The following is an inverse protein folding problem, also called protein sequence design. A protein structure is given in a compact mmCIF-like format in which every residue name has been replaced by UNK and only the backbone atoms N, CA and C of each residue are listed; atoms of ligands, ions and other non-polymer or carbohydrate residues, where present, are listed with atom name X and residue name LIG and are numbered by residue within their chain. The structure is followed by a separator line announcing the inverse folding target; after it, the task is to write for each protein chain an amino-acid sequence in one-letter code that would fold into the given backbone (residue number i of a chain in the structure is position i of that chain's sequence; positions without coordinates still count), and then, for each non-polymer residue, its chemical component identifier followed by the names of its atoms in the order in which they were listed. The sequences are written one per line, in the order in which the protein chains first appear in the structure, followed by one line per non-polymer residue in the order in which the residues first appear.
data_IF_458164341653
#
_entry.id   IF_458164341653
#
_cell.length_a   1.000
_cell.length_b   1.000
_cell.length_c   1.000
_cell.angle_alpha   90.00
_cell.angle_beta   90.00
_cell.angle_gamma   90.00
#
_symmetry.space_group_name_H-M   'P 1'
#
loop_
_entity.id
_entity.type
_entity.pdbx_description
1 polymer ?
#
# COMPACT_ATOMS: atom_id res chain seq x y z
N UNK A 1 26.71 -32.63 -7.90
CA UNK A 1 26.21 -31.78 -8.77
C UNK A 1 24.44 -31.10 -7.97
N UNK A 2 24.51 -29.79 -7.67
CA UNK A 2 23.29 -29.36 -6.95
C UNK A 2 22.03 -29.51 -8.30
N UNK A 3 20.90 -29.92 -7.81
CA UNK A 3 19.97 -29.63 -8.30
C UNK A 3 19.35 -28.53 -8.61
N UNK A 4 18.22 -27.90 -9.88
CA UNK A 4 18.24 -26.31 -10.30
C UNK A 4 17.12 -25.97 -8.73
N UNK A 5 16.68 -26.70 -7.99
CA UNK A 5 15.63 -25.71 -6.77
C UNK A 5 16.81 -25.68 -5.46
N UNK A 6 17.88 -26.31 -5.14
CA UNK A 6 19.26 -26.24 -4.45
C UNK A 6 19.88 -24.92 -4.93
N UNK A 7 20.15 -25.33 -6.27
CA UNK A 7 21.04 -23.90 -7.01
C UNK A 7 20.88 -22.92 -6.96
N UNK A 8 19.14 -22.73 -6.89
CA UNK A 8 18.33 -21.63 -6.92
C UNK A 8 18.16 -20.60 -5.46
N UNK A 9 18.26 -21.55 -4.32
CA UNK A 9 17.91 -21.14 -3.32
C UNK A 9 19.85 -21.21 -2.61
N UNK A 10 20.75 -21.30 -3.04
CA UNK A 10 21.76 -21.35 -2.69
C UNK A 10 22.56 -20.34 -3.37
N UNK A 11 21.95 -19.74 -4.45
CA UNK A 11 22.15 -18.49 -5.21
C UNK A 11 21.80 -17.41 -4.43
N UNK A 12 20.49 -16.77 -4.39
CA UNK A 12 19.48 -16.60 -3.81
C UNK A 12 19.95 -16.18 -1.96
N UNK A 13 21.02 -17.39 -1.78
CA UNK A 13 21.43 -17.05 -0.06
C UNK A 13 23.07 -16.35 0.30
N UNK A 14 23.44 -16.48 -1.37
CA UNK A 14 25.12 -15.78 -1.40
C UNK A 14 24.62 -14.58 -1.62
N UNK A 15 23.51 -14.13 -2.85
CA UNK A 15 22.95 -12.64 -3.22
C UNK A 15 22.69 -11.97 -1.56
N UNK A 16 22.01 -12.35 -0.68
CA UNK A 16 21.69 -11.74 0.47
C UNK A 16 22.85 -12.00 1.74
N UNK A 17 23.85 -12.17 1.18
CA UNK A 17 25.21 -12.33 2.24
C UNK A 17 25.61 -13.38 3.20
N UNK A 18 24.40 -14.34 3.00
CA UNK A 18 24.32 -16.05 3.66
C UNK A 18 25.63 -16.76 3.57
N UNK A 19 25.24 -17.99 2.63
CA UNK A 19 26.01 -18.62 2.30
C UNK A 19 26.55 -19.02 1.07
N UNK A 20 28.18 -19.13 1.46
CA UNK A 20 28.84 -18.33 0.36
C UNK A 20 28.90 -20.40 -1.05
N UNK A 21 27.91 -21.51 -0.71
CA UNK A 21 28.10 -22.49 -1.16
C UNK A 21 27.46 -22.38 -2.68
N UNK A 22 27.36 -21.28 -3.44
CA UNK A 22 27.46 -21.28 -4.61
C UNK A 22 28.49 -21.12 -5.54
N UNK A 23 29.65 -20.55 -4.65
CA UNK A 23 30.42 -20.25 -5.52
C UNK A 23 31.87 -21.66 -6.01
N UNK A 24 31.06 -22.39 -5.35
CA UNK A 24 31.26 -23.99 -5.47
C UNK A 24 30.73 -24.58 -6.99
N UNK A 25 30.06 -23.81 -7.14
CA UNK A 25 29.32 -24.46 -8.19
C UNK A 25 29.27 -22.94 -9.81
N UNK A 26 29.26 -22.52 -9.37
CA UNK A 26 30.05 -21.20 -10.54
C UNK A 26 31.22 -20.73 -11.03
N UNK A 27 31.47 -20.84 -11.99
CA UNK A 27 32.37 -20.82 -13.21
C UNK A 27 33.33 -19.67 -13.39
N UNK A 28 34.55 -19.44 -12.83
CA UNK A 28 35.21 -17.76 -13.65
C UNK A 28 35.25 -18.07 -15.32
N UNK A 29 35.98 -16.87 -15.52
CA UNK A 29 36.26 -17.16 -16.79
C UNK A 29 38.05 -16.97 -17.03
N UNK A 30 38.38 -16.27 -18.43
CA UNK A 30 39.81 -16.76 -18.49
C UNK A 30 40.49 -15.12 -17.77
N UNK A 31 39.63 -14.09 -17.48
CA UNK A 31 39.90 -13.08 -17.00
C UNK A 31 39.43 -12.66 -15.57
N UNK A 32 38.22 -12.94 -14.82
CA UNK A 32 37.70 -13.16 -13.42
C UNK A 32 37.65 -14.46 -12.88
N UNK A 33 37.70 -14.34 -11.75
CA UNK A 33 37.03 -15.79 -10.71
C UNK A 33 35.90 -15.80 -10.80
N UNK A 34 35.39 -16.57 -10.26
CA UNK A 34 33.52 -17.03 -10.11
C UNK A 34 32.81 -15.67 -8.77
N UNK A 35 34.45 -15.45 -8.08
CA UNK A 35 33.90 -14.71 -6.92
C UNK A 35 33.74 -13.22 -7.22
N UNK A 36 34.84 -12.68 -8.35
CA UNK A 36 34.55 -11.89 -8.59
C UNK A 36 33.10 -11.16 -9.10
N UNK A 37 33.23 -11.76 -9.93
CA UNK A 37 32.23 -11.94 -11.29
C UNK A 37 30.79 -11.84 -10.09
N UNK A 38 30.32 -12.90 -9.40
CA UNK A 38 29.58 -13.16 -8.26
C UNK A 38 29.09 -11.73 -7.37
N UNK A 39 30.33 -11.05 -7.24
CA UNK A 39 30.58 -10.09 -6.05
C UNK A 39 29.75 -8.80 -7.18
N UNK A 40 30.26 -8.67 -8.19
CA UNK A 40 29.70 -7.48 -9.29
C UNK A 40 27.84 -7.64 -9.10
N UNK A 41 27.79 -9.14 -9.79
CA UNK A 41 26.49 -9.57 -9.78
C UNK A 41 25.53 -9.25 -8.26
N UNK A 42 26.04 -9.21 -7.34
CA UNK A 42 25.57 -9.25 -6.21
C UNK A 42 25.49 -7.82 -5.77
N UNK A 43 26.74 -6.91 -6.15
CA UNK A 43 26.02 -5.72 -5.86
C UNK A 43 24.83 -4.96 -6.70
N UNK A 44 25.33 -5.64 -8.08
CA UNK A 44 24.32 -4.95 -8.77
C UNK A 44 22.77 -5.04 -8.72
N UNK A 45 23.03 -6.54 -8.11
CA UNK A 45 21.14 -6.83 -7.20
C UNK A 45 20.66 -5.90 -6.60
N UNK A 46 21.90 -5.59 -5.39
CA UNK A 46 21.23 -5.02 -4.44
C UNK A 46 21.31 -3.56 -4.84
N UNK A 47 21.73 -2.75 -5.84
CA UNK A 47 21.24 -1.36 -6.42
C UNK A 47 20.24 -1.80 -6.77
N UNK A 48 20.02 -2.29 -7.69
CA UNK A 48 18.47 -2.53 -8.47
C UNK A 48 17.53 -2.47 -7.35
N UNK A 49 17.19 -3.34 -6.45
CA UNK A 49 16.57 -3.21 -4.67
C UNK A 49 15.76 -2.41 -4.27
N UNK A 50 17.36 -1.41 -3.93
CA UNK A 50 17.40 0.16 -3.78
C UNK A 50 16.83 0.77 -4.34
N UNK A 51 17.34 1.02 -5.55
CA UNK A 51 16.82 1.74 -6.94
C UNK A 51 15.17 1.70 -6.58
N UNK A 52 14.66 0.27 -7.33
CA UNK A 52 12.81 0.44 -7.16
C UNK A 52 12.70 0.71 -5.94
N UNK A 53 13.12 0.42 -4.72
CA UNK A 53 12.25 0.85 -3.65
C UNK A 53 12.29 2.72 -3.63
N UNK A 54 13.22 3.31 -4.12
CA UNK A 54 13.53 4.60 -4.44
C UNK A 54 12.25 4.80 -5.15
N UNK A 55 11.96 4.44 -6.03
CA UNK A 55 10.76 4.61 -6.82
C UNK A 55 9.37 4.24 -6.49
N UNK A 56 9.25 3.13 -5.92
CA UNK A 56 7.78 3.05 -5.15
C UNK A 56 7.73 3.70 -3.50
N UNK A 57 9.05 4.44 -2.96
CA UNK A 57 9.15 5.06 -2.29
C UNK A 57 9.53 6.42 -1.76
N UNK A 58 8.96 7.20 -2.95
CA UNK A 58 9.90 8.83 -3.00
C UNK A 58 9.88 9.87 -1.69
N UNK A 59 8.16 9.78 -1.08
CA UNK A 59 8.37 10.50 -0.22
C UNK A 59 9.62 9.94 1.19
N UNK A 60 9.28 8.75 1.61
CA UNK A 60 10.05 8.45 2.56
C UNK A 60 11.16 8.25 1.55
N UNK A 61 12.09 8.95 0.64
CA UNK A 61 13.31 8.71 0.28
C UNK A 61 13.87 10.31 0.62
N UNK A 62 12.97 11.30 0.15
CA UNK A 62 12.95 12.99 0.51
C UNK A 62 12.92 13.34 2.07
N UNK A 63 11.96 12.00 2.45
CA UNK A 63 12.36 12.14 4.05
C UNK A 63 13.34 12.21 4.96
N UNK A 64 13.77 10.51 4.24
CA UNK A 64 15.02 10.50 5.30
C UNK A 64 16.61 10.88 4.19
N UNK A 65 16.37 11.57 3.12
CA UNK A 65 17.36 11.65 2.32
C UNK A 65 18.08 10.54 1.64
N UNK A 66 19.15 10.42 0.68
CA UNK A 66 19.48 9.18 0.01
C UNK A 66 20.44 8.55 0.85
N UNK A 67 21.26 9.35 1.31
CA UNK A 67 22.23 8.01 2.30
C UNK A 67 21.31 7.38 3.64
N UNK A 68 20.41 7.85 4.41
CA UNK A 68 19.90 7.23 5.68
C UNK A 68 18.97 6.20 4.56
N UNK A 69 18.17 6.55 3.66
CA UNK A 69 17.62 5.78 2.50
C UNK A 69 17.82 4.58 1.96
N UNK A 70 19.04 4.53 1.65
CA UNK A 70 19.69 3.64 1.24
C UNK A 70 20.12 2.31 2.33
N UNK A 71 20.39 3.34 3.76
CA UNK A 71 20.92 2.11 4.63
C UNK A 71 19.85 1.60 5.03
N UNK A 72 18.33 2.37 5.15
CA UNK A 72 17.43 1.76 5.44
C UNK A 72 16.60 0.77 4.39
N UNK A 73 16.43 0.95 3.42
CA UNK A 73 16.63 -0.35 2.04
C UNK A 73 16.92 -1.47 2.25
N UNK A 74 18.51 -1.31 2.65
CA UNK A 74 19.58 -2.59 2.59
C UNK A 74 19.04 -3.29 4.05
N UNK A 75 18.89 -2.51 4.74
CA UNK A 75 18.56 -3.17 6.48
C UNK A 75 16.78 -4.23 6.03
N UNK A 76 16.19 -2.98 5.82
CA UNK A 76 14.69 -3.96 5.05
C UNK A 76 15.04 -4.77 3.99
N UNK A 77 15.77 -5.04 3.31
CA UNK A 77 16.18 -6.14 2.28
C UNK A 77 16.77 -7.11 2.95
N UNK A 78 17.34 -6.83 4.00
CA UNK A 78 18.37 -8.15 4.16
C UNK A 78 17.38 -8.76 5.67
N UNK A 79 16.68 -8.09 5.98
CA UNK A 79 15.68 -9.09 6.97
C UNK A 79 14.25 -9.45 6.12
N UNK A 80 14.12 -9.15 4.94
CA UNK A 80 12.64 -9.22 4.51
C UNK A 80 13.31 -9.79 2.76
N UNK A 81 13.54 -10.62 2.50
CA UNK A 81 13.88 -11.40 1.15
C UNK A 81 12.74 -10.98 0.64
N UNK A 82 12.90 -10.83 -1.22
CA UNK A 82 11.35 -11.38 -1.59
C UNK A 82 11.22 -12.07 -1.56
N UNK A 83 10.52 -12.93 -1.50
CA UNK A 83 9.31 -14.33 -1.53
C UNK A 83 8.31 -14.61 -2.78
N UNK A 84 8.56 -13.26 -3.69
CA UNK A 84 7.91 -13.11 -5.12
C UNK A 84 8.99 -12.92 -6.11
N UNK A 85 8.48 -13.52 -7.23
CA UNK A 85 9.15 -13.12 -8.36
C UNK A 85 9.30 -12.10 -9.20
N UNK A 86 8.21 -11.22 -9.04
CA UNK A 86 8.16 -9.70 -9.34
C UNK A 86 8.76 -8.25 -8.14
N UNK A 87 9.47 -7.82 -8.81
CA UNK A 87 10.50 -6.67 -7.87
C UNK A 87 9.09 -6.02 -7.01
N UNK A 88 8.13 -5.83 -7.96
CA UNK A 88 7.13 -4.80 -7.35
C UNK A 88 6.81 -5.26 -5.81
N UNK A 89 6.34 -6.49 -5.60
CA UNK A 89 6.30 -6.80 -3.87
C UNK A 89 7.32 -6.13 -3.12
N UNK A 90 8.52 -6.07 -3.41
CA UNK A 90 9.48 -6.29 -2.51
C UNK A 90 9.73 -5.14 -0.99
N UNK A 91 8.77 -3.75 -1.50
CA UNK A 91 8.58 -3.15 -0.65
C UNK A 91 7.45 -3.29 0.38
N UNK A 92 6.36 -4.05 0.40
CA UNK A 92 5.07 -4.46 0.60
C UNK A 92 5.00 -4.35 2.20
N UNK A 93 6.41 -4.67 3.03
CA UNK A 93 6.35 -4.65 4.40
C UNK A 93 6.98 -3.76 4.55
N UNK A 94 7.62 -2.13 4.32
CA UNK A 94 8.61 -1.79 4.21
C UNK A 94 8.38 -0.82 5.94
N UNK A 95 6.64 -0.42 5.83
CA UNK A 95 6.22 0.26 6.77
C UNK A 95 6.36 -0.65 7.99
N UNK A 96 5.79 -1.75 7.77
CA UNK A 96 5.55 -2.89 9.23
C UNK A 96 7.13 -3.02 9.68
N UNK A 97 8.02 -3.06 9.08
CA UNK A 97 9.63 -2.78 9.41
C UNK A 97 9.77 -1.90 10.07
N UNK A 98 9.53 -0.85 9.57
CA UNK A 98 10.03 1.37 10.05
C UNK A 98 9.13 1.03 11.38
N UNK A 99 8.21 0.66 11.37
CA UNK A 99 7.28 0.90 12.57
C UNK A 99 7.73 -0.46 14.04
N UNK A 100 8.44 -1.23 13.52
CA UNK A 100 8.87 -2.13 14.36
C UNK A 100 10.47 -2.24 14.89
N UNK A 101 11.27 -1.86 13.87
CA UNK A 101 12.85 -1.85 13.99
C UNK A 101 13.41 -0.11 14.57
N UNK A 102 14.36 -0.48 15.41
CA UNK A 102 15.51 0.63 15.63
C UNK A 102 16.10 0.83 14.66
N UNK A 103 16.47 1.89 14.23
CA UNK A 103 16.05 3.49 15.29
C UNK A 103 14.81 3.96 14.48
N UNK A 104 14.22 3.73 13.45
CA UNK A 104 12.95 4.33 12.74
C UNK A 104 11.82 3.96 13.40
N UNK A 105 11.80 3.08 14.40
CA UNK A 105 10.32 2.89 15.11
C UNK A 105 10.17 4.18 15.78
N UNK A 106 11.18 4.27 16.86
CA UNK A 106 11.19 6.02 17.25
C UNK A 106 10.52 7.11 16.83
N UNK A 107 10.15 7.12 15.39
CA UNK A 107 9.76 7.77 14.49
C UNK A 107 8.91 7.68 13.84
N UNK A 108 7.59 8.08 14.01
CA UNK A 108 6.35 7.47 13.15
C UNK A 108 6.65 8.13 11.91
N UNK A 109 7.12 9.08 11.67
CA UNK A 109 6.96 9.74 9.94
C UNK A 109 7.57 8.96 9.07
N UNK A 110 8.59 7.91 9.43
CA UNK A 110 8.95 6.78 8.34
C UNK A 110 7.58 5.94 8.16
N UNK A 111 7.39 5.39 8.80
CA UNK A 111 6.51 4.27 8.98
C UNK A 111 5.09 4.60 8.37
N UNK A 112 4.51 5.66 8.64
CA UNK A 112 3.55 6.45 8.15
C UNK A 112 3.95 6.72 6.67
N UNK A 113 4.89 7.39 6.02
CA UNK A 113 5.51 7.98 5.06
C UNK A 113 5.58 6.51 4.02
N UNK A 114 5.98 5.49 4.73
CA UNK A 114 6.22 4.51 3.40
C UNK A 114 4.86 4.00 3.36
N UNK A 115 3.82 4.09 4.57
CA UNK A 115 2.50 3.00 4.24
C UNK A 115 1.58 4.45 3.39
N UNK A 116 2.15 5.06 3.35
CA UNK A 116 1.41 6.89 2.28
C UNK A 116 2.01 6.10 0.89
N UNK A 117 2.68 6.02 0.71
CA UNK A 117 3.80 5.71 -0.67
C UNK A 117 3.47 4.55 -1.03
N UNK A 118 3.43 3.47 -0.12
CA UNK A 118 3.04 2.48 -0.46
C UNK A 118 1.63 2.26 -1.54
N UNK A 119 0.47 2.72 -0.45
CA UNK A 119 -0.64 3.12 -0.98
C UNK A 119 -0.83 3.49 -2.33
N UNK A 120 -0.02 4.41 -2.71
CA UNK A 120 -0.28 5.44 -4.06
C UNK A 120 0.38 4.51 -5.33
N UNK A 121 1.58 3.83 -4.73
CA UNK A 121 1.98 2.69 -6.27
C UNK A 121 1.17 1.56 -5.81
N UNK A 122 0.94 1.10 -5.02
CA UNK A 122 -0.71 0.01 -4.67
C UNK A 122 -1.37 0.36 -6.03
N UNK A 123 -1.82 2.12 -5.39
CA UNK A 123 -2.96 2.26 -6.43
C UNK A 123 -3.00 2.20 -8.41
N UNK A 124 -1.29 2.68 -8.19
CA UNK A 124 -1.19 2.56 -9.50
C UNK A 124 -0.89 1.56 -10.30
N UNK A 125 -0.13 0.53 -9.57
CA UNK A 125 -0.39 -0.87 -10.42
C UNK A 125 -1.78 -1.97 -9.90
N UNK A 126 -2.38 -1.42 -9.53
CA UNK A 126 -3.74 -2.57 -9.48
C UNK A 126 -4.48 -2.66 -10.80
N UNK A 127 -5.36 -3.79 -10.79
CA UNK A 127 -6.24 -3.99 -11.82
C UNK A 127 -7.11 -3.07 -11.70
N UNK A 128 -7.26 -2.81 -13.12
CA UNK A 128 -8.86 -1.98 -13.61
C UNK A 128 -10.25 -3.06 -13.46
N UNK A 129 -11.02 -2.35 -13.03
CA UNK A 129 -12.46 -3.05 -12.73
C UNK A 129 -13.39 -1.91 -13.42
N UNK A 130 -14.84 -1.92 -13.69
CA UNK A 130 -15.99 -1.09 -13.93
C UNK A 130 -15.96 -0.11 -12.87
N UNK A 131 -16.56 0.70 -13.03
CA UNK A 131 -16.74 1.85 -11.83
C UNK A 131 -18.76 1.76 -11.65
N UNK A 132 -19.20 1.26 -10.53
CA UNK A 132 -20.50 1.29 -10.32
C UNK A 132 -20.89 2.86 -10.14
N UNK A 133 -21.92 3.15 -10.61
CA UNK A 133 -22.53 4.68 -10.50
C UNK A 133 -23.63 4.74 -9.60
N UNK A 134 -23.82 5.64 -9.53
CA UNK A 134 -25.81 5.87 -8.53
C UNK A 134 -26.42 5.15 -9.41
N UNK A 135 -26.75 5.64 -11.05
CA UNK A 135 -27.36 4.71 -11.74
C UNK A 135 -27.80 3.41 -11.66
N UNK A 136 -26.60 2.57 -11.00
CA UNK A 136 -27.01 1.26 -10.76
C UNK A 136 -27.21 1.01 -9.48
N UNK A 137 -27.92 2.02 -8.48
CA UNK A 137 -28.90 1.57 -7.23
C UNK A 137 -30.44 2.34 -7.52
N UNK A 138 -30.47 3.33 -8.79
CA UNK A 138 -31.54 4.05 -8.88
C UNK A 138 -32.97 3.19 -8.88
N UNK A 139 -32.43 1.39 -9.29
CA UNK A 139 -34.04 0.35 -9.12
C UNK A 139 -33.81 -0.55 -8.47
N UNK A 140 -33.48 -0.42 -7.36
CA UNK A 140 -33.38 -0.96 -6.36
C UNK A 140 -34.68 -0.79 -5.08
N UNK A 141 -35.17 -1.61 -5.00
CA UNK A 141 -37.01 -1.00 -4.35
C UNK A 141 -35.85 -0.47 -2.30
N UNK A 142 -36.61 0.42 -2.06
CA UNK A 142 -36.29 0.74 -0.45
C UNK A 142 -35.89 -0.30 0.51
N UNK A 143 -36.91 -1.54 0.30
CA UNK A 143 -36.90 -2.83 0.77
C UNK A 143 -35.81 -3.59 0.90
N UNK A 144 -34.90 -3.78 -0.29
CA UNK A 144 -33.58 -3.84 -0.32
C UNK A 144 -32.37 -3.76 0.16
N UNK A 145 -32.45 -2.13 0.32
CA UNK A 145 -31.43 -1.61 0.42
C UNK A 145 -30.52 -1.27 1.07
N UNK A 146 -31.72 -2.34 3.10
CA UNK A 146 -30.23 -2.50 3.72
C UNK A 146 -29.39 -4.04 3.74
N UNK A 147 -29.99 -4.40 2.80
CA UNK A 147 -29.27 -5.87 2.07
C UNK A 147 -27.97 -5.15 1.34
N UNK A 148 -27.87 -4.40 0.50
CA UNK A 148 -26.81 -4.12 -0.72
C UNK A 148 -25.51 -4.42 -0.16
N UNK A 149 -24.94 -5.05 -0.38
CA UNK A 149 -23.12 -5.21 -0.63
C UNK A 149 -22.57 -4.19 -1.38
N UNK A 150 -21.16 -4.25 -1.23
CA UNK A 150 -20.31 -3.31 -2.09
C UNK A 150 -19.37 -4.08 -2.62
N UNK A 151 -18.65 -4.37 -3.43
CA UNK A 151 -17.59 -4.55 -4.05
C UNK A 151 -17.13 -3.37 -4.58
N UNK A 152 -15.45 -2.98 -3.68
CA UNK A 152 -14.43 -2.08 -4.04
C UNK A 152 -13.46 -2.07 -5.30
N UNK A 153 -13.41 -0.77 -5.73
CA UNK A 153 -12.11 -1.23 -6.85
C UNK A 153 -10.80 -1.33 -6.10
N UNK A 154 -10.78 -2.55 -6.90
CA UNK A 154 -9.17 -3.30 -6.46
C UNK A 154 -8.09 -1.97 -6.30
N UNK A 155 -7.92 -0.76 -6.89
CA UNK A 155 -7.08 0.15 -6.67
C UNK A 155 -7.17 1.07 -5.06
N UNK A 156 -8.05 0.50 -4.31
CA UNK A 156 -8.93 1.39 -3.16
C UNK A 156 -7.71 0.80 -2.10
N UNK A 157 -7.51 1.48 -1.41
CA UNK A 157 -6.66 1.29 -0.31
C UNK A 157 -7.39 2.55 0.94
N UNK A 158 -7.42 1.77 2.04
CA UNK A 158 -7.72 2.84 3.10
C UNK A 158 -6.86 2.26 4.36
N UNK A 159 -6.40 3.08 5.00
CA UNK A 159 -5.29 3.21 6.01
C UNK A 159 -5.35 4.28 7.32
N UNK A 160 -4.51 3.86 8.09
CA UNK A 160 -4.49 4.98 9.27
C UNK A 160 -3.18 5.69 9.52
N UNK A 161 -3.10 6.89 9.55
CA UNK A 161 -1.47 7.59 9.87
C UNK A 161 -1.75 8.16 11.13
N UNK A 162 -0.61 8.29 11.78
CA UNK A 162 -0.24 9.18 12.84
C UNK A 162 0.60 11.02 13.26
N UNK A 163 0.92 10.88 11.66
CA UNK A 163 1.48 12.35 11.25
C UNK A 163 1.18 12.41 10.08
N UNK A 164 0.93 14.28 9.66
CA UNK A 164 0.77 14.70 8.69
C UNK A 164 1.51 14.20 7.22
N UNK A 165 1.81 13.20 6.82
CA UNK A 165 2.57 12.37 5.67
C UNK A 165 1.84 13.05 4.81
N UNK A 166 0.88 13.23 4.58
CA UNK A 166 -0.38 13.39 3.32
C UNK A 166 0.29 15.12 2.98
N UNK A 167 0.00 15.91 3.53
CA UNK A 167 0.20 16.74 4.19
C UNK A 167 2.00 17.43 3.68
N UNK A 168 2.76 16.96 4.16
CA UNK A 168 4.29 16.96 4.02
C UNK A 168 4.78 16.43 2.73
N UNK A 169 4.22 15.21 2.47
CA UNK A 169 4.92 14.48 0.60
C UNK A 169 5.08 15.47 -0.53
N UNK A 170 3.77 16.10 -0.70
CA UNK A 170 3.97 16.77 -1.85
C UNK A 170 5.17 18.09 -1.28
N UNK A 171 5.48 18.61 -0.57
CA UNK A 171 6.11 19.83 -0.05
C UNK A 171 7.44 19.18 -0.58
N UNK A 172 7.89 17.99 0.58
CA UNK A 172 8.80 17.40 0.41
C UNK A 172 9.45 16.97 -1.04
N UNK A 173 8.79 16.17 -2.20
CA UNK A 173 8.79 16.26 -3.32
C UNK A 173 9.36 17.29 -4.42
N UNK A 174 8.52 18.31 -3.71
CA UNK A 174 8.74 19.60 -4.42
C UNK A 174 10.51 19.91 -4.24
N UNK A 175 10.53 20.26 -2.68
CA UNK A 175 11.88 20.08 -2.09
C UNK A 175 12.30 19.89 -0.68
N UNK A 176 12.80 18.66 -0.98
CA UNK A 176 13.15 17.78 0.16
C UNK A 176 14.07 18.51 1.24
N UNK A 177 14.30 19.93 1.39
CA UNK A 177 14.99 20.92 2.23
C UNK A 177 13.97 21.37 3.25
N UNK A 178 12.84 20.91 2.70
CA UNK A 178 11.52 21.27 3.84
C UNK A 178 11.78 21.29 5.20
N UNK A 179 11.68 22.34 5.82
CA UNK A 179 11.84 22.24 7.38
C UNK A 179 9.85 21.70 8.05
N UNK A 180 10.30 20.16 8.57
CA UNK A 180 8.89 19.80 8.95
C UNK A 180 8.69 19.59 10.58
N UNK A 181 7.97 19.98 11.02
CA UNK A 181 7.75 19.39 12.73
C UNK A 181 7.59 18.46 12.77
N UNK A 182 8.71 17.50 13.47
CA UNK A 182 8.97 16.04 13.28
C UNK A 182 8.19 15.51 14.87
N UNK A 183 7.83 16.60 15.40
CA UNK A 183 6.92 16.28 16.85
C UNK A 183 5.57 16.12 16.36
N UNK A 184 5.12 16.80 15.23
CA UNK A 184 3.70 17.17 14.45
C UNK A 184 2.86 15.56 14.48
N UNK A 185 1.81 15.58 15.59
CA UNK A 185 0.76 14.27 15.87
C UNK A 185 -0.39 14.96 15.08
N UNK A 186 -0.98 13.65 14.12
CA UNK A 186 -2.34 14.07 13.53
C UNK A 186 -2.66 12.66 13.23
N UNK A 187 -3.67 11.93 14.13
CA UNK A 187 -4.41 10.92 13.76
C UNK A 187 -5.67 11.08 12.64
N UNK A 188 -5.68 10.45 11.19
CA UNK A 188 -6.25 10.39 10.38
C UNK A 188 -6.05 9.32 9.47
N UNK A 189 -7.37 9.24 8.50
CA UNK A 189 -7.32 8.04 7.95
C UNK A 189 -7.22 8.68 6.74
N UNK A 190 -6.32 7.77 5.80
CA UNK A 190 -6.23 8.36 4.37
C UNK A 190 -7.27 7.29 3.05
N UNK A 191 -7.53 7.63 2.45
CA UNK A 191 -7.97 7.00 1.19
C UNK A 191 -7.11 7.06 -0.10
N UNK A 192 -6.90 6.48 -0.33
CA UNK A 192 -6.06 5.91 -1.62
C UNK A 192 -6.75 4.94 -3.07
N UNK A 193 -6.94 6.02 -3.88
CA UNK A 193 -7.38 5.02 -5.56
C UNK A 193 -7.10 5.10 -6.50
N UNK A 194 -7.48 5.03 -7.94
CA UNK A 194 -7.02 5.32 -9.13
C UNK A 194 -8.64 5.57 -9.97
N UNK A 195 -8.10 6.50 -10.45
CA UNK A 195 -9.33 7.12 -11.79
C UNK A 195 -8.56 7.12 -12.50
N UNK A 196 -8.95 5.94 -14.25
CA UNK A 196 -8.12 5.88 -14.92
C UNK A 196 -6.82 5.65 -14.65
N UNK A 197 -5.83 6.65 -15.36
CA UNK A 197 -4.25 6.98 -14.76
C UNK A 197 -3.98 7.60 -13.34
N UNK A 198 -5.18 8.51 -13.46
CA UNK A 198 -5.03 9.54 -11.84
C UNK A 198 -4.92 8.69 -10.82
N UNK A 199 -4.29 8.27 -9.77
CA UNK A 199 -3.92 8.33 -8.45
C UNK A 199 -4.19 9.23 -7.80
N UNK A 200 -5.32 9.06 -7.09
CA UNK A 200 -6.01 9.81 -5.74
C UNK A 200 -5.87 9.75 -4.48
N UNK A 201 -5.96 10.67 -3.76
CA UNK A 201 -5.97 10.30 -2.40
C UNK A 201 -6.24 11.53 -1.84
N UNK A 202 -7.31 11.01 -0.17
CA UNK A 202 -7.67 12.00 0.46
C UNK A 202 -8.26 11.75 1.93
N UNK A 203 -7.83 12.66 2.95
CA UNK A 203 -8.22 12.40 4.01
C UNK A 203 -9.58 12.42 4.26
N UNK A 204 -9.94 11.44 4.85
CA UNK A 204 -11.32 10.81 5.28
C UNK A 204 -11.52 10.67 7.16
N UNK A 205 -12.57 10.83 7.39
CA UNK A 205 -13.07 10.99 8.89
C UNK A 205 -12.95 9.73 9.31
N UNK A 206 -12.55 9.31 10.73
CA UNK A 206 -12.73 7.87 11.26
C UNK A 206 -13.77 6.95 11.26
N UNK A 207 -15.18 7.85 11.18
CA UNK A 207 -16.39 7.15 11.34
C UNK A 207 -16.47 6.59 9.42
N UNK A 208 -15.96 7.31 8.53
CA UNK A 208 -16.04 7.32 7.23
C UNK A 208 -15.08 5.52 6.59
N UNK A 209 -13.84 6.13 7.28
CA UNK A 209 -12.61 4.87 6.95
C UNK A 209 -13.11 3.67 7.79
N UNK A 210 -14.02 3.48 9.26
CA UNK A 210 -14.59 2.65 10.14
C UNK A 210 -15.70 1.85 8.67
N UNK A 211 -16.48 2.39 8.33
CA UNK A 211 -17.72 2.21 7.48
C UNK A 211 -17.00 1.55 6.02
N UNK A 212 -16.12 2.16 5.71
CA UNK A 212 -15.62 1.64 4.61
C UNK A 212 -14.74 -0.18 5.42
N UNK A 213 -14.24 0.08 6.05
CA UNK A 213 -13.61 -1.47 6.19
C UNK A 213 -14.77 -2.05 6.67
N UNK A 214 -15.32 -1.67 7.34
CA UNK A 214 -16.35 -2.67 7.73
C UNK A 214 -17.21 -3.42 6.21
N UNK A 215 -17.90 -2.57 5.07
CA UNK A 215 -17.81 -2.88 3.91
C UNK A 215 -17.53 -3.53 3.12
N UNK A 216 -15.98 -3.23 3.56
CA UNK A 216 -14.97 -3.94 2.82
C UNK A 216 -14.36 -5.86 3.24
N UNK A 217 -15.21 -5.81 4.24
CA UNK A 217 -15.12 -7.41 4.93
C UNK A 217 -16.54 -8.26 4.55
N UNK A 218 -17.58 -7.07 3.78
CA UNK A 218 -18.97 -7.73 3.62
C UNK A 218 -19.91 -7.30 4.52
N UNK A 219 -19.65 -6.43 5.38
CA UNK A 219 -20.73 -5.60 6.08
C UNK A 219 -21.82 -5.19 4.93
N UNK A 220 -23.28 -5.02 5.26
CA UNK A 220 -23.95 -4.61 4.47
C UNK A 220 -24.58 -3.07 4.74
N UNK A 221 -25.32 -2.45 3.76
CA UNK A 221 -25.37 -1.26 3.52
C UNK A 221 -25.76 -1.02 5.19
N UNK A 222 -26.65 -1.98 5.32
CA UNK A 222 -27.52 -1.55 6.46
C UNK A 222 -27.07 -1.60 7.88
N UNK A 223 -25.93 -2.63 7.91
CA UNK A 223 -25.34 -2.37 9.04
C UNK A 223 -24.00 -1.68 9.28
N UNK A 224 -24.01 -0.89 8.25
CA UNK A 224 -23.14 0.75 8.35
C UNK A 224 -23.84 1.39 8.56
N UNK A 225 -25.10 1.74 7.95
CA UNK A 225 -26.05 2.97 8.95
C UNK A 225 -26.08 2.85 9.60
N UNK A 226 -26.22 1.44 10.59
CA UNK A 226 -26.82 0.71 12.11
C UNK A 226 -24.93 1.47 13.11
N UNK A 227 -23.62 0.96 12.23
CA UNK A 227 -22.44 1.79 12.60
C UNK A 227 -22.20 3.00 12.41
N UNK A 228 -22.52 3.61 11.93
CA UNK A 228 -22.58 5.52 12.09
C UNK A 228 -23.78 5.74 13.00
N UNK A 229 -24.60 5.03 13.06
CA UNK A 229 -26.38 5.39 14.10
C UNK A 229 -25.32 5.51 15.46
N UNK A 230 -24.53 4.36 15.74
CA UNK A 230 -23.81 4.20 16.91
C UNK A 230 -23.08 5.25 17.50
N UNK A 231 -22.78 6.33 16.50
CA UNK A 231 -21.47 7.12 16.94
C UNK A 231 -22.52 8.69 16.80
N UNK A 232 -23.39 9.26 15.77
CA UNK A 232 -24.52 10.24 15.60
C UNK A 232 -25.66 10.40 16.14
N UNK A 233 -26.26 10.93 16.37
CA UNK A 233 -27.74 11.37 17.06
C UNK A 233 -28.63 10.96 15.82
N UNK A 234 -29.97 10.34 15.83
CA UNK A 234 -31.23 9.83 14.86
C UNK A 234 -31.13 10.53 13.74
N UNK A 235 -30.87 12.30 13.84
CA UNK A 235 -30.98 12.61 12.49
C UNK A 235 -29.93 13.00 11.88
N UNK A 236 -28.83 13.14 12.53
CA UNK A 236 -28.06 13.86 11.10
C UNK A 236 -27.29 11.71 10.58
N UNK A 237 -27.10 10.73 11.03
CA UNK A 237 -27.03 9.94 10.86
C UNK A 237 -27.23 8.76 9.75
N UNK A 238 -28.52 9.21 9.22
CA UNK A 238 -28.81 8.71 8.23
C UNK A 238 -28.60 9.78 6.93
N UNK A 239 -28.33 11.02 6.74
CA UNK A 239 -27.67 11.91 6.12
C UNK A 239 -26.44 11.83 5.91
N UNK A 240 -25.50 11.51 6.96
CA UNK A 240 -24.13 10.86 6.70
C UNK A 240 -23.48 9.71 6.11
N UNK A 241 -24.49 8.47 6.52
CA UNK A 241 -24.69 7.11 5.68
C UNK A 241 -24.49 7.17 4.11
N UNK A 242 -25.95 8.42 3.96
CA UNK A 242 -26.35 8.33 2.75
C UNK A 242 -25.22 9.23 2.23
N UNK A 243 -24.60 10.04 2.07
CA UNK A 243 -23.50 11.13 1.99
C UNK A 243 -22.00 10.26 1.86
N UNK A 244 -21.58 9.43 2.57
CA UNK A 244 -20.64 8.53 2.40
C UNK A 244 -20.91 7.55 1.25
N UNK A 245 -22.02 7.14 1.10
CA UNK A 245 -22.45 6.21 -0.14
C UNK A 245 -21.97 6.81 -1.38
N UNK A 246 -22.88 7.62 -1.19
CA UNK A 246 -23.13 9.22 -2.84
C UNK A 246 -21.66 9.46 -2.74
N UNK A 247 -20.63 9.51 -1.64
CA UNK A 247 -19.38 9.98 -2.07
C UNK A 247 -18.35 8.94 -2.88
N UNK A 248 -18.42 7.40 -2.46
CA UNK A 248 -17.86 6.52 -2.91
C UNK A 248 -18.31 5.94 -4.55
N UNK A 249 -19.70 6.19 -4.86
CA UNK A 249 -20.29 5.72 -5.94
C UNK A 249 -19.68 7.20 -7.02
N UNK A 250 -19.71 8.27 -6.55
CA UNK A 250 -19.01 9.53 -7.08
C UNK A 250 -17.45 9.69 -7.93
N UNK A 251 -16.57 8.95 -6.71
CA UNK A 251 -15.73 8.83 -6.61
C UNK A 251 -14.71 7.79 -7.45
N UNK A 252 -15.48 6.83 -8.30
CA UNK A 252 -15.71 5.27 -8.75
C UNK A 252 -15.28 4.60 -7.81
N UNK A 253 -15.57 4.24 -6.19
CA UNK A 253 -14.29 3.75 -5.41
C UNK A 253 -15.39 2.31 -5.36
N UNK A 254 -16.41 2.35 -5.95
CA UNK A 254 -17.37 1.15 -6.17
C UNK A 254 -17.48 0.14 -7.17
N UNK A 255 -17.05 -1.06 -7.36
CA UNK A 255 -16.69 -1.90 -8.57
C UNK A 255 -18.59 -2.46 -8.82
N UNK A 256 -18.96 -2.81 -8.09
CA UNK A 256 -20.33 -3.68 -7.90
C UNK A 256 -21.01 -3.41 -7.25
N UNK A 257 -22.18 -2.99 -6.88
CA UNK A 257 -23.63 -3.14 -5.62
C UNK A 257 -24.85 -4.56 -6.11
N UNK A 258 -24.37 -5.25 -5.21
CA UNK A 258 -25.12 -6.69 -5.37
C UNK A 258 -26.48 -6.53 -4.03
N UNK A 259 -27.56 -6.94 -4.31
CA UNK A 259 -28.62 -6.79 -3.07
C UNK A 259 -29.49 -8.25 -3.75
N UNK A 260 -30.01 -8.84 -2.71
CA UNK A 260 -30.87 -10.37 -2.61
C UNK A 260 -32.29 -9.60 -3.32
N UNK A 261 -32.91 -8.66 -4.10
CA UNK A 261 -33.93 -8.62 -4.78
C UNK A 261 -34.02 -8.95 -6.18
N UNK A 262 -35.40 -8.81 -6.49
CA UNK A 262 -35.78 -9.04 -7.68
C UNK A 262 -35.08 -8.14 -9.22
N UNK A 263 -34.11 -8.62 -10.02
CA UNK A 263 -33.07 -8.01 -10.65
C UNK A 263 -31.91 -7.66 -10.22
N UNK A 264 -31.28 -8.38 -9.66
CA UNK A 264 -29.79 -8.52 -8.93
C UNK A 264 -29.18 -9.69 -9.84
N UNK A 265 -28.89 -9.39 -11.67
CA UNK A 265 -28.53 -10.44 -12.57
C UNK A 265 -26.71 -10.38 -12.19
N UNK A 266 -26.20 -11.39 -11.94
CA UNK A 266 -24.78 -11.46 -12.07
C UNK A 266 -24.14 -11.22 -13.44
#
# INVERSE_FOLDING_TARGET
MMDLPRSQHAFQDGLLGGSQEILGALRGNARETAETMFGVYRNAYWSRLVESLGVDFPGLKALAGDEAFDRLARAYVGKHPSQHPSIRWAGRRLSEFLASEAPWRDDPWFADMARFDWALAFAFDAPDAPAAGLADLVGVPPEFWGGIRLAFHPTLDAFLISTPVDEARPRLLENAAVALDRAARSERAIMAWRIGEDVKFRAIDRLEHDALRAMQKGATFGEMCEQVARRLDAETAPLRAAQILQGWLEWGLVATAEHDGPGSAA
#
